data_IF_798901085491
#
_entry.id   IF_798901085491
#
_cell.length_a   1.000
_cell.length_b   1.000
_cell.length_c   1.000
_cell.angle_alpha   90.00
_cell.angle_beta   90.00
_cell.angle_gamma   90.00
#
_symmetry.space_group_name_H-M   'P 1'
#
loop_
_entity.id
_entity.type
_entity.pdbx_description
1 polymer ?
#
# COMPACT_ATOMS: atom_id res chain seq x y z
N UNK A 1 10.52 5.82 30.84
CA UNK A 1 11.68 6.84 29.62
C UNK A 1 12.08 7.94 30.81
N UNK A 2 13.09 7.91 30.91
CA UNK A 2 13.37 9.49 31.34
C UNK A 2 13.58 10.44 30.12
N UNK A 3 13.27 12.02 30.81
CA UNK A 3 13.25 12.91 30.11
C UNK A 3 14.84 13.24 29.65
N UNK A 4 15.70 12.62 30.37
CA UNK A 4 17.09 12.79 29.79
C UNK A 4 17.55 11.99 28.69
N UNK A 5 16.93 10.95 28.38
CA UNK A 5 17.15 9.81 27.04
C UNK A 5 16.43 10.59 26.20
N UNK A 6 15.65 10.89 26.34
CA UNK A 6 14.72 12.39 25.23
C UNK A 6 15.29 13.35 24.83
N UNK A 7 16.64 13.59 25.27
CA UNK A 7 17.09 15.05 24.99
C UNK A 7 18.56 14.76 24.47
N UNK A 8 18.87 13.19 25.06
CA UNK A 8 20.22 12.77 24.28
C UNK A 8 19.99 11.57 22.82
N UNK A 9 18.83 11.85 22.67
CA UNK A 9 18.44 10.56 21.22
C UNK A 9 19.16 10.92 20.39
N UNK A 10 20.52 9.96 20.18
CA UNK A 10 21.04 10.21 18.87
C UNK A 10 20.27 9.28 18.00
N UNK A 11 19.70 9.49 16.80
CA UNK A 11 19.44 8.46 16.36
C UNK A 11 20.47 7.02 15.79
N UNK A 12 20.19 6.04 16.40
CA UNK A 12 21.12 5.14 16.67
C UNK A 12 21.30 4.75 14.69
N UNK A 13 22.70 4.39 14.30
CA UNK A 13 22.89 3.76 13.11
C UNK A 13 22.16 2.77 12.70
N UNK A 14 21.38 1.96 13.28
CA UNK A 14 21.00 0.82 13.22
C UNK A 14 19.42 1.40 12.58
N UNK A 15 18.72 2.72 13.04
CA UNK A 15 17.54 3.15 12.58
C UNK A 15 17.60 4.17 11.51
N UNK A 16 18.45 5.22 11.36
CA UNK A 16 19.19 5.43 9.84
C UNK A 16 19.22 4.31 9.01
N UNK A 17 19.80 3.44 9.09
CA UNK A 17 20.12 2.08 8.02
C UNK A 17 18.63 1.54 7.83
N UNK A 18 17.47 1.60 8.29
CA UNK A 18 16.28 1.02 8.19
C UNK A 18 15.60 2.17 7.69
N UNK A 19 15.24 3.57 7.53
CA UNK A 19 15.14 4.77 7.46
C UNK A 19 15.25 4.75 6.05
N UNK A 20 16.53 4.53 5.74
CA UNK A 20 17.00 4.64 4.19
C UNK A 20 16.52 3.75 3.68
N UNK A 21 16.57 2.42 3.76
CA UNK A 21 16.02 1.08 3.20
C UNK A 21 14.56 1.40 2.91
N UNK A 22 13.71 1.54 3.88
CA UNK A 22 12.70 2.17 3.84
C UNK A 22 12.48 2.91 2.74
N UNK A 23 12.83 3.97 2.83
CA UNK A 23 12.74 5.40 1.58
C UNK A 23 12.60 4.75 0.63
N UNK A 24 14.26 4.05 0.53
CA UNK A 24 14.87 3.32 -1.17
C UNK A 24 13.27 2.85 -1.26
N UNK A 25 12.46 1.62 -0.80
CA UNK A 25 11.33 0.81 -1.18
C UNK A 25 10.38 1.22 -1.57
N UNK A 26 10.03 2.85 -0.96
CA UNK A 26 9.09 3.69 -0.94
C UNK A 26 9.12 4.90 -2.21
N UNK A 27 10.35 4.36 -2.74
CA UNK A 27 10.62 5.47 -3.80
C UNK A 27 11.26 7.09 -3.30
N UNK A 28 10.96 7.51 -2.16
CA UNK A 28 11.64 8.60 -1.49
C UNK A 28 12.87 8.79 -1.10
N UNK A 29 13.80 7.74 -1.20
CA UNK A 29 15.13 8.11 -0.79
C UNK A 29 15.75 9.15 -0.95
N UNK A 30 15.71 9.69 -2.39
CA UNK A 30 16.25 11.22 -2.43
C UNK A 30 15.30 12.46 -2.14
N UNK A 31 14.63 12.04 -1.43
CA UNK A 31 13.61 13.27 -0.82
C UNK A 31 13.51 13.09 0.69
N UNK A 32 14.34 12.13 1.34
CA UNK A 32 14.76 12.26 2.86
C UNK A 32 15.00 13.34 3.71
N UNK A 33 15.77 14.33 2.89
CA UNK A 33 15.81 15.90 3.48
C UNK A 33 14.90 17.10 3.23
N UNK A 34 13.61 16.76 2.28
CA UNK A 34 13.03 17.43 2.06
C UNK A 34 11.93 17.45 3.14
N UNK A 35 10.75 18.64 3.41
CA UNK A 35 9.28 18.68 3.88
C UNK A 35 8.38 17.63 3.37
N UNK A 36 7.63 16.81 4.00
CA UNK A 36 6.85 15.97 3.78
C UNK A 36 5.70 17.06 3.01
N UNK A 37 5.52 18.21 3.12
CA UNK A 37 4.39 19.02 2.61
C UNK A 37 4.87 19.10 0.89
N UNK A 38 5.81 19.14 0.80
CA UNK A 38 6.41 19.17 -0.45
C UNK A 38 6.26 18.44 -1.52
N UNK A 39 5.92 16.92 -0.88
CA UNK A 39 5.59 15.72 -1.76
C UNK A 39 4.32 15.89 -2.43
N UNK A 40 4.31 15.13 -3.68
CA UNK A 40 2.83 15.14 -4.32
C UNK A 40 2.07 14.19 -3.96
N UNK A 41 0.86 14.05 -4.16
CA UNK A 41 -0.45 13.41 -3.70
C UNK A 41 0.14 11.81 -3.51
N UNK A 42 0.81 11.05 -4.81
CA UNK A 42 1.06 9.79 -4.15
C UNK A 42 2.16 9.69 -3.97
N UNK A 43 2.69 10.86 -3.88
CA UNK A 43 4.07 10.43 -2.94
C UNK A 43 3.99 10.41 -1.37
N UNK A 44 3.04 11.35 -0.81
CA UNK A 44 2.41 11.32 0.42
C UNK A 44 1.91 9.36 0.86
N UNK A 45 0.93 9.05 -0.26
CA UNK A 45 0.69 7.84 0.11
C UNK A 45 1.92 6.77 0.16
N UNK A 46 2.98 6.84 -0.50
CA UNK A 46 3.86 6.31 -0.43
C UNK A 46 4.49 6.37 1.08
N UNK A 47 4.69 7.86 1.66
CA UNK A 47 5.17 7.99 2.99
C UNK A 47 4.64 7.52 3.63
N UNK A 48 2.95 7.13 3.62
CA UNK A 48 2.21 6.46 4.81
C UNK A 48 2.55 5.19 4.60
N UNK A 49 2.58 4.38 3.53
CA UNK A 49 2.81 2.87 3.22
C UNK A 49 4.61 2.88 4.07
N UNK A 50 5.39 3.57 4.05
CA UNK A 50 6.44 3.64 5.05
C UNK A 50 6.30 3.64 6.09
N UNK A 51 5.76 4.67 6.57
CA UNK A 51 5.75 4.58 8.08
C UNK A 51 4.70 3.60 8.83
N UNK A 52 3.91 2.76 8.24
CA UNK A 52 3.67 1.50 8.22
C UNK A 52 4.76 0.65 8.10
N UNK A 53 5.49 0.47 7.42
CA UNK A 53 6.79 -0.56 7.32
C UNK A 53 7.83 -0.48 8.29
N UNK A 54 8.27 0.66 8.40
CA UNK A 54 8.94 0.74 9.66
C UNK A 54 9.03 -0.37 10.57
N UNK A 55 7.28 -0.04 10.97
CA UNK A 55 7.20 -0.73 12.52
C UNK A 55 7.15 -2.33 12.43
N UNK A 56 7.64 -2.98 10.24
CA UNK A 56 7.55 -4.28 9.93
C UNK A 56 6.42 -5.20 10.70
N UNK A 57 5.68 -4.78 10.48
CA UNK A 57 3.95 -5.55 11.05
C UNK A 57 3.72 -6.34 10.08
N UNK A 58 3.60 -8.31 10.39
CA UNK A 58 2.88 -8.75 9.88
C UNK A 58 1.45 -8.43 8.69
N UNK A 59 0.74 -7.53 9.31
CA UNK A 59 -0.39 -7.67 7.56
C UNK A 59 -0.12 -6.41 7.32
N UNK A 60 -0.39 -5.66 6.62
CA UNK A 60 -1.00 -4.35 6.29
C UNK A 60 -1.91 -4.40 5.75
N UNK A 61 -2.99 -3.10 6.46
CA UNK A 61 -4.65 -2.91 6.00
C UNK A 61 -4.31 -1.68 5.08
N UNK A 62 -4.58 -1.27 3.76
CA UNK A 62 -4.76 -0.18 2.77
C UNK A 62 -6.20 0.09 2.39
N UNK A 63 -6.37 1.24 2.66
CA UNK A 63 -7.48 1.60 2.51
C UNK A 63 -7.52 2.63 0.70
N UNK A 64 -8.21 2.35 -0.63
CA UNK A 64 -7.73 3.09 -1.88
C UNK A 64 -6.31 3.37 -1.29
N UNK A 65 -5.04 2.95 -2.04
CA UNK A 65 -4.37 3.41 -1.49
C UNK A 65 -3.94 4.10 -2.75
N UNK A 66 -4.65 4.00 -3.86
CA UNK A 66 -4.35 4.54 -5.33
C UNK A 66 -4.97 5.71 -5.66
N UNK A 67 -5.99 6.39 -4.69
CA UNK A 67 -6.68 7.12 -4.78
C UNK A 67 -6.21 8.45 -5.54
N UNK A 68 -6.84 9.12 -6.52
CA UNK A 68 -6.12 10.05 -7.09
C UNK A 68 -4.63 10.25 -7.52
N UNK A 69 -4.28 8.73 -7.70
CA UNK A 69 -2.65 8.85 -8.39
C UNK A 69 -2.81 9.02 -9.88
N UNK A 70 -1.95 9.13 -10.47
CA UNK A 70 -1.81 9.36 -12.00
C UNK A 70 -1.65 7.67 -12.46
N UNK A 71 -1.14 7.52 -13.69
CA UNK A 71 -0.85 6.17 -14.26
C UNK A 71 0.13 5.56 -13.82
N UNK A 72 1.20 6.55 -14.03
CA UNK A 72 2.49 6.17 -13.42
C UNK A 72 3.14 5.73 -11.94
N UNK A 73 2.06 6.82 -10.98
CA UNK A 73 2.21 6.25 -10.24
C UNK A 73 1.53 5.11 -9.33
N UNK A 74 0.21 4.45 -9.70
CA UNK A 74 -0.39 3.52 -9.58
C UNK A 74 0.24 2.22 -10.06
N UNK A 75 1.26 2.75 -11.24
CA UNK A 75 2.39 1.06 -11.56
C UNK A 75 2.94 0.85 -10.40
N UNK A 76 4.14 2.03 -9.91
CA UNK A 76 5.35 1.59 -9.20
C UNK A 76 4.11 1.22 -7.74
N UNK A 77 2.92 2.06 -7.55
CA UNK A 77 2.40 1.06 -6.30
C UNK A 77 1.95 -0.29 -6.24
N UNK A 78 1.93 -0.83 -7.14
CA UNK A 78 1.72 -2.12 -7.60
C UNK A 78 2.89 -3.14 -8.01
N UNK A 79 4.06 -2.22 -7.90
CA UNK A 79 5.55 -2.86 -7.73
C UNK A 79 5.53 -2.85 -6.66
N UNK A 80 5.61 -1.58 -5.82
CA UNK A 80 6.28 -1.63 -4.31
C UNK A 80 5.04 -2.67 -3.01
N UNK A 81 3.83 -2.66 -3.23
CA UNK A 81 2.88 -3.88 -2.69
C UNK A 81 3.22 -5.70 -3.26
N UNK A 82 3.89 -5.45 -4.45
CA UNK A 82 4.15 -7.21 -4.69
C UNK A 82 5.54 -7.34 -4.51
N UNK A 83 6.52 -6.44 -4.28
CA UNK A 83 7.16 -6.63 -2.90
C UNK A 83 7.17 -6.58 -1.79
N UNK A 84 6.08 -6.24 -1.20
CA UNK A 84 6.13 -6.23 0.28
C UNK A 84 5.25 -7.77 0.17
N UNK A 85 4.84 -8.04 -0.18
CA UNK A 85 3.57 -9.24 -0.21
C UNK A 85 4.14 -10.54 0.04
N UNK A 86 5.62 -10.58 -0.39
CA UNK A 86 6.77 -11.91 -0.27
C UNK A 86 6.99 -12.02 1.08
N UNK A 87 7.24 -11.11 1.61
CA UNK A 87 6.98 -11.27 3.20
C UNK A 87 6.16 -11.22 4.45
N UNK A 88 5.20 -10.37 3.72
CA UNK A 88 4.11 -10.30 4.44
C UNK A 88 2.36 -10.53 4.29
N UNK A 89 1.65 -10.48 4.96
CA UNK A 89 0.54 -10.26 4.22
C UNK A 89 -0.23 -8.93 4.33
N UNK A 90 -0.55 -8.40 3.09
CA UNK A 90 -1.15 -7.51 2.60
C UNK A 90 -3.12 -7.74 2.43
N UNK A 91 -3.72 -6.69 3.26
CA UNK A 91 -5.02 -6.40 2.46
C UNK A 91 -5.55 -4.95 1.98
N UNK A 92 -5.84 -4.72 1.01
CA UNK A 92 -6.19 -3.64 0.01
C UNK A 92 -7.67 -3.66 -0.11
N UNK A 93 -8.35 -2.48 -0.02
CA UNK A 93 -9.59 -2.49 -0.37
C UNK A 93 -9.97 -1.62 -1.31
N UNK A 94 -10.02 -1.63 -2.33
CA UNK A 94 -9.75 -0.96 -3.52
C UNK A 94 -11.28 -1.37 -4.45
N UNK A 95 -11.94 -0.44 -5.66
CA UNK A 95 -12.17 -0.27 -6.49
C UNK A 95 -11.85 -0.03 -7.70
N UNK A 96 -10.26 0.08 -8.10
CA UNK A 96 -9.20 0.47 -9.33
C UNK A 96 -9.73 -1.05 -9.85
N UNK A 97 -10.07 -1.23 -10.39
CA UNK A 97 -10.30 -3.35 -11.38
C UNK A 97 -8.81 -3.30 -11.92
N UNK A 98 -8.42 -2.51 -12.18
CA UNK A 98 -7.07 -2.72 -13.21
C UNK A 98 -5.52 -2.86 -11.83
N UNK A 99 -5.91 -1.75 -10.77
CA UNK A 99 -4.79 -2.31 -10.24
C UNK A 99 -4.98 -3.10 -8.96
N UNK A 100 -6.08 -3.87 -8.87
CA UNK A 100 -6.49 -5.22 -7.94
C UNK A 100 -5.96 -6.50 -9.13
N UNK A 101 -6.19 -6.16 -10.49
CA UNK A 101 -5.67 -7.41 -11.09
C UNK A 101 -4.17 -7.21 -11.02
N UNK A 102 -3.15 -6.24 -10.66
CA UNK A 102 -1.71 -5.76 -11.01
C UNK A 102 -1.31 -7.14 -9.69
N UNK A 103 -2.04 -6.62 -8.35
CA UNK A 103 -1.61 -6.96 -6.99
C UNK A 103 -1.89 -8.30 -6.84
N UNK A 104 -3.55 -8.54 -6.55
CA UNK A 104 -4.49 -9.12 -6.40
C UNK A 104 -4.16 -10.67 -6.34
N UNK A 105 -4.03 -11.77 -5.03
CA UNK A 105 -3.58 -12.87 -5.08
C UNK A 105 -5.22 -13.72 -5.26
N UNK A 106 -5.96 -13.02 -4.33
CA UNK A 106 -7.26 -13.48 -3.77
C UNK A 106 -8.41 -12.34 -3.81
N UNK A 107 -9.45 -12.28 -4.55
CA UNK A 107 -10.13 -11.15 -4.22
C UNK A 107 -11.38 -11.86 -3.51
N UNK A 108 -12.19 -10.62 -2.95
CA UNK A 108 -13.88 -10.63 -2.14
C UNK A 108 -14.17 -9.55 -2.61
N UNK A 109 -15.40 -9.93 -3.14
CA UNK A 109 -16.02 -9.03 -3.81
C UNK A 109 -17.55 -8.61 -2.38
N UNK A 110 -17.48 -7.34 -2.05
CA UNK A 110 -18.75 -7.22 -1.10
C UNK A 110 -19.80 -6.36 -1.98
N UNK A 111 -21.02 -6.85 -1.64
CA UNK A 111 -22.09 -6.10 -2.35
C UNK A 111 -23.19 -6.03 -0.93
N UNK A 112 -23.34 -4.81 -0.59
CA UNK A 112 -24.47 -4.32 -0.22
C UNK A 112 -24.18 -5.14 1.72
N UNK A 113 -23.30 -4.91 2.03
CA UNK A 113 -22.21 -5.58 3.23
C UNK A 113 -22.26 -7.20 3.19
N UNK A 114 -22.45 -7.75 1.85
CA UNK A 114 -22.22 -9.83 2.22
C UNK A 114 -21.46 -9.69 0.79
N UNK A 115 -20.76 -11.07 1.00
CA UNK A 115 -19.52 -11.56 0.14
C UNK A 115 -20.91 -11.88 -1.11
N UNK A 116 -20.13 -10.90 -2.33
CA UNK A 116 -20.86 -11.70 -3.86
C UNK A 116 -20.18 -12.84 -3.94
N UNK A 117 -18.49 -12.15 -4.35
CA UNK A 117 -17.97 -14.06 -5.20
C UNK A 117 -16.87 -13.69 -4.00
N UNK A 118 -15.85 -14.73 -4.37
CA UNK A 118 -14.52 -15.03 -3.56
C UNK A 118 -13.68 -15.19 -4.17
N UNK A 119 -12.07 -15.70 -4.79
CA UNK A 119 -11.74 -16.45 -5.79
C UNK A 119 -10.40 -15.76 -6.19
N UNK A 120 -9.76 -16.06 -7.26
CA UNK A 120 -9.07 -15.96 -8.27
C UNK A 120 -9.92 -14.24 -8.78
N UNK A 121 -8.73 -13.15 -9.61
CA UNK A 121 -9.10 -12.40 -10.16
C UNK A 121 -10.21 -12.86 -11.45
N UNK A 122 -9.32 -13.93 -11.77
CA UNK A 122 -10.22 -14.41 -13.38
C UNK A 122 -11.42 -14.92 -13.02
N UNK A 123 -11.87 -15.73 -12.18
CA UNK A 123 -12.88 -16.41 -10.78
C UNK A 123 -13.99 -15.32 -10.95
N UNK A 124 -13.51 -14.50 -10.24
CA UNK A 124 -14.39 -13.45 -9.77
C UNK A 124 -14.95 -12.16 -10.81
N UNK A 125 -14.05 -12.13 -11.87
CA UNK A 125 -14.41 -11.22 -13.12
C UNK A 125 -15.58 -11.90 -14.20
N UNK A 126 -15.49 -13.09 -14.12
CA UNK A 126 -16.03 -14.19 -15.00
C UNK A 126 -17.19 -14.88 -13.80
N UNK A 127 -17.53 -14.31 -12.52
CA UNK A 127 -18.97 -14.62 -12.11
C UNK A 127 -19.83 -13.90 -12.49
N UNK A 128 -21.21 -14.28 -12.52
CA UNK A 128 -22.44 -13.85 -13.62
C UNK A 128 -23.08 -12.65 -12.31
N UNK A 129 -22.74 -12.94 -11.45
CA UNK A 129 -23.40 -12.14 -10.26
C UNK A 129 -22.56 -10.65 -9.91
N UNK A 130 -21.11 -11.17 -10.59
CA UNK A 130 -20.07 -9.73 -10.62
C UNK A 130 -20.35 -9.11 -11.94
N UNK A 131 -20.36 -9.85 -12.60
CA UNK A 131 -20.60 -8.97 -13.93
C UNK A 131 -22.01 -8.24 -14.06
N UNK A 132 -23.41 -8.91 -13.53
CA UNK A 132 -24.28 -7.94 -13.46
C UNK A 132 -24.48 -6.70 -12.81
N UNK A 133 -23.89 -6.86 -11.48
CA UNK A 133 -23.50 -6.05 -10.56
C UNK A 133 -22.60 -4.51 -10.66
N UNK A 134 -21.54 -5.33 -11.65
CA UNK A 134 -20.33 -3.93 -11.25
C UNK A 134 -19.70 -4.25 -13.01
N UNK A 135 -20.25 -5.05 -13.79
CA UNK A 135 -19.44 -5.08 -15.18
C UNK A 135 -20.74 -4.92 -16.13
N UNK A 136 -21.79 -4.59 -15.59
CA UNK A 136 -22.78 -5.00 -16.69
C UNK A 136 -23.45 -3.91 -17.33
N UNK A 137 -22.70 -3.07 -17.23
CA UNK A 137 -22.78 -1.77 -17.83
C UNK A 137 -21.81 -1.24 -19.25
#
# INVERSE_FOLDING_TARGET
RTVFGALTFQRDKAVRERVEEVAEMIFLKDRLGMSAELLSHGQKQWLEIGMLLIQDPDLLMLDEPVAGMSVSERVKTAELLNRIIKDRSVLVIEHDMKFVEDIAHKVTVLHQGQILSEGSMEQVKNDPKVIEVYLGH
#
